data_IF_179436229844
#
_entry.id   IF_179436229844
#
_cell.length_a   1.000
_cell.length_b   1.000
_cell.length_c   1.000
_cell.angle_alpha   90.00
_cell.angle_beta   90.00
_cell.angle_gamma   90.00
#
_symmetry.space_group_name_H-M   'P 1'
#
loop_
_entity.id
_entity.type
_entity.pdbx_description
1 polymer ?
#
# COMPACT_ATOMS: atom_id res chain seq x y z
N UNK A 1 -22.08 3.55 7.17
CA UNK A 1 -21.93 4.21 5.20
C UNK A 1 -21.15 5.33 5.61
N UNK A 2 -20.45 5.48 4.37
CA UNK A 2 -19.84 7.11 4.07
C UNK A 2 -20.45 7.80 3.53
N UNK A 3 -20.98 8.97 3.44
CA UNK A 3 -21.62 9.46 2.68
C UNK A 3 -20.06 10.60 2.41
N UNK A 4 -19.88 10.32 0.61
CA UNK A 4 -18.17 11.36 0.23
C UNK A 4 -18.98 13.05 0.08
N UNK A 5 -18.84 14.34 1.12
CA UNK A 5 -18.77 14.88 -0.12
C UNK A 5 -17.32 15.84 0.09
N UNK A 6 -15.94 15.37 0.29
CA UNK A 6 -14.90 16.06 -0.16
C UNK A 6 -14.40 15.01 -0.14
N UNK A 7 -12.99 15.24 -1.05
CA UNK A 7 -12.11 14.17 -1.06
C UNK A 7 -10.46 14.51 -0.65
N UNK A 8 -9.73 13.88 -0.13
CA UNK A 8 -8.58 14.76 0.06
C UNK A 8 -7.52 13.82 -0.68
N UNK A 9 -6.87 14.61 -1.69
CA UNK A 9 -6.10 13.82 -2.83
C UNK A 9 -4.12 13.96 -2.42
N UNK A 10 -3.46 13.34 -2.23
CA UNK A 10 -2.05 13.04 -2.37
C UNK A 10 -1.43 11.58 -2.69
N UNK A 11 -1.15 11.74 -4.03
CA UNK A 11 -0.57 10.78 -4.55
C UNK A 11 0.68 10.98 -5.29
N UNK A 12 1.64 10.41 -5.32
CA UNK A 12 3.20 10.11 -6.34
C UNK A 12 2.43 9.44 -7.42
N UNK A 13 1.95 8.42 -7.48
CA UNK A 13 1.65 7.73 -8.87
C UNK A 13 0.51 8.16 -9.34
N UNK A 14 0.20 8.99 -10.76
CA UNK A 14 -0.97 10.12 -10.94
C UNK A 14 -1.83 8.48 -11.74
N UNK A 15 -1.46 7.47 -11.94
CA UNK A 15 -1.86 6.43 -12.93
C UNK A 15 -3.56 6.58 -12.59
N UNK A 16 -4.02 6.99 -13.83
CA UNK A 16 -5.85 6.77 -13.76
C UNK A 16 -6.48 7.98 -12.68
N UNK A 17 -5.49 8.49 -12.20
CA UNK A 17 -5.86 9.43 -11.01
C UNK A 17 -6.81 10.66 -11.76
N UNK A 18 -6.95 10.88 -12.99
CA UNK A 18 -7.86 11.68 -13.22
C UNK A 18 -9.15 11.58 -13.58
N UNK A 19 -9.04 10.14 -13.97
CA UNK A 19 -10.20 9.76 -14.18
C UNK A 19 -11.06 9.67 -13.05
N UNK A 20 -10.59 9.09 -12.05
CA UNK A 20 -11.25 9.19 -10.39
C UNK A 20 -11.69 10.31 -10.68
N UNK A 21 -10.45 11.48 -10.22
CA UNK A 21 -11.41 12.58 -9.82
C UNK A 21 -12.57 13.52 -10.60
N UNK A 22 -12.82 13.37 -12.02
CA UNK A 22 -13.35 13.46 -13.37
C UNK A 22 -14.94 12.71 -12.02
N UNK A 23 -14.72 11.33 -11.92
CA UNK A 23 -15.84 10.62 -11.34
C UNK A 23 -15.98 11.30 -10.11
N UNK A 24 -15.49 11.62 -8.98
CA UNK A 24 -15.44 12.60 -7.72
C UNK A 24 -16.37 13.89 -7.88
N UNK A 25 -15.80 14.69 -9.11
CA UNK A 25 -16.14 16.09 -8.82
C UNK A 25 -17.87 16.06 -10.14
N UNK A 26 -17.87 15.06 -11.01
CA UNK A 26 -19.37 14.66 -11.40
C UNK A 26 -20.39 14.51 -10.16
N UNK A 27 -20.27 13.93 -9.40
CA UNK A 27 -20.74 13.26 -7.97
C UNK A 27 -21.06 14.86 -7.05
N UNK A 28 -20.20 15.97 -7.23
CA UNK A 28 -20.49 17.14 -6.46
C UNK A 28 -19.33 17.03 -5.52
N UNK A 29 -18.35 16.03 -5.88
CA UNK A 29 -17.32 15.71 -4.23
C UNK A 29 -16.16 16.68 -4.49
N UNK A 30 -15.83 17.63 -3.23
CA UNK A 30 -14.76 18.55 -3.09
C UNK A 30 -13.79 17.87 -3.08
N UNK A 31 -12.77 18.74 -4.03
CA UNK A 31 -11.52 17.96 -4.40
C UNK A 31 -10.35 18.71 -3.69
N UNK A 32 -9.69 18.52 -2.43
CA UNK A 32 -8.74 18.90 -1.89
C UNK A 32 -7.50 17.91 -2.66
N UNK A 33 -6.18 18.52 -2.78
CA UNK A 33 -5.10 17.76 -2.88
C UNK A 33 -3.44 18.52 -2.63
N UNK A 34 -2.67 17.78 -2.40
CA UNK A 34 -1.47 18.42 -1.92
C UNK A 34 -0.72 18.85 -3.61
N UNK A 35 0.09 19.81 -3.47
CA UNK A 35 0.80 20.36 -4.62
C UNK A 35 1.01 19.58 -5.78
N UNK A 36 1.79 18.91 -6.03
CA UNK A 36 1.81 18.03 -7.23
C UNK A 36 0.69 17.62 -7.78
N UNK A 37 -0.16 17.17 -7.10
CA UNK A 37 -1.43 16.38 -7.07
C UNK A 37 -2.86 17.82 -7.46
N UNK A 38 -2.86 18.76 -6.58
CA UNK A 38 -3.49 19.86 -7.45
C UNK A 38 -3.10 20.44 -8.49
N UNK A 39 -2.14 20.18 -8.60
CA UNK A 39 -1.81 20.84 -10.25
C UNK A 39 -1.73 20.05 -11.18
N UNK A 40 -1.54 18.43 -11.19
CA UNK A 40 -1.82 17.70 -12.33
C UNK A 40 -3.29 17.28 -12.03
N UNK A 41 -4.27 17.99 -11.37
CA UNK A 41 -5.95 17.87 -11.65
C UNK A 41 -6.47 19.10 -12.40
N UNK A 42 -5.50 19.84 -11.78
CA UNK A 42 -5.79 21.78 -12.28
C UNK A 42 -5.50 21.59 -13.62
N UNK A 43 -4.86 20.82 -14.11
CA UNK A 43 -4.42 20.73 -15.93
C UNK A 43 -5.16 19.43 -16.54
N UNK A 44 -5.76 18.79 -15.60
CA UNK A 44 -6.83 18.24 -16.41
C UNK A 44 -8.37 18.55 -16.34
N UNK A 45 -8.73 20.02 -15.88
CA UNK A 45 -9.56 20.44 -15.91
C UNK A 45 -10.58 21.01 -14.52
N UNK A 46 -10.16 20.29 -13.45
CA UNK A 46 -10.38 20.32 -12.22
C UNK A 46 -10.46 21.38 -11.31
N UNK A 47 -11.33 21.24 -11.01
CA UNK A 47 -11.47 22.59 -9.47
C UNK A 47 -10.98 22.28 -8.07
N UNK A 48 -9.90 22.87 -7.84
CA UNK A 48 -8.93 21.65 -6.91
C UNK A 48 -8.63 23.02 -5.88
N UNK A 49 -8.93 22.49 -4.68
CA UNK A 49 -8.54 23.35 -3.06
C UNK A 49 -7.24 22.96 -3.33
N UNK A 50 -6.02 23.51 -2.43
CA UNK A 50 -5.12 23.11 -2.35
C UNK A 50 -4.86 23.06 -0.79
N UNK A 51 -4.16 21.73 -0.59
CA UNK A 51 -4.35 21.62 1.36
C UNK A 51 -3.51 22.85 1.99
N UNK A 52 -2.87 23.39 1.35
CA UNK A 52 -2.44 24.81 2.13
C UNK A 52 -3.50 25.74 2.56
N UNK A 53 -4.36 26.06 1.48
CA UNK A 53 -5.82 26.96 1.25
C UNK A 53 -6.92 26.16 1.76
N UNK A 54 -6.98 24.91 2.44
CA UNK A 54 -7.56 24.43 3.19
C UNK A 54 -7.41 23.93 4.65
N UNK A 55 -6.22 24.09 4.91
CA UNK A 55 -5.59 24.16 6.00
C UNK A 55 -5.42 25.76 6.68
N UNK A 56 -5.10 26.70 5.65
CA UNK A 56 -4.45 27.85 6.06
C UNK A 56 -3.33 28.13 6.15
N UNK A 57 -2.61 27.47 6.00
CA UNK A 57 -1.33 27.27 5.93
C UNK A 57 -0.03 27.87 4.94
N UNK A 58 1.23 27.75 5.29
CA UNK A 58 2.41 28.39 3.93
C UNK A 58 2.77 27.14 3.62
N UNK A 59 3.83 26.09 2.91
CA UNK A 59 4.59 25.56 2.67
C UNK A 59 5.87 25.50 3.56
N UNK A 60 6.30 24.51 3.96
CA UNK A 60 7.64 24.85 4.56
C UNK A 60 8.46 23.64 4.64
N UNK A 61 9.33 23.39 5.17
CA UNK A 61 10.78 22.67 5.12
C UNK A 61 10.82 21.58 3.63
N UNK A 62 10.47 22.68 2.40
CA UNK A 62 10.78 21.59 1.09
C UNK A 62 9.75 21.00 0.76
N UNK A 63 8.36 21.45 1.37
CA UNK A 63 7.39 20.50 1.49
C UNK A 63 6.92 18.90 2.44
N UNK A 64 7.73 18.79 3.36
CA UNK A 64 7.87 17.73 4.16
C UNK A 64 7.05 18.01 5.11
N UNK A 65 6.29 19.22 5.31
CA UNK A 65 4.88 19.37 6.46
C UNK A 65 4.04 19.78 5.67
N UNK A 66 3.40 19.43 4.65
CA UNK A 66 2.84 19.59 3.66
C UNK A 66 1.40 19.46 4.71
N UNK A 67 0.86 18.14 5.09
CA UNK A 67 -0.06 17.48 5.64
C UNK A 67 -0.27 17.43 6.74
N UNK A 68 0.77 17.21 7.50
CA UNK A 68 0.57 17.36 8.83
C UNK A 68 0.29 18.47 9.92
N UNK A 69 -1.22 18.80 9.39
CA UNK A 69 -1.73 19.75 10.24
C UNK A 69 -2.90 19.31 10.93
N UNK A 70 -3.13 19.91 12.15
CA UNK A 70 -4.48 19.48 13.02
C UNK A 70 -5.44 19.56 12.14
N UNK A 71 -5.57 20.81 11.49
CA UNK A 71 -6.98 20.85 10.51
C UNK A 71 -7.42 19.64 9.47
N UNK A 72 -6.34 19.34 9.09
CA UNK A 72 -6.57 17.98 7.95
C UNK A 72 -7.00 16.92 8.65
N UNK A 73 -5.86 16.98 10.05
CA UNK A 73 -6.06 15.68 10.48
C UNK A 73 -6.98 15.32 11.08
N UNK A 74 -7.99 16.28 11.70
CA UNK A 74 -9.11 16.61 12.75
C UNK A 74 -10.10 16.48 11.75
N UNK A 75 -10.35 16.94 10.58
CA UNK A 75 -10.66 16.93 9.17
C UNK A 75 -11.07 14.77 9.24
N UNK A 76 -10.21 14.51 9.28
CA UNK A 76 -10.16 12.86 8.90
C UNK A 76 -10.72 12.03 10.10
N UNK A 77 -10.00 12.65 11.32
CA UNK A 77 -10.05 11.65 12.32
C UNK A 77 -11.45 11.96 13.65
N UNK A 78 -12.38 13.03 12.95
CA UNK A 78 -13.48 13.54 13.72
C UNK A 78 -14.66 12.63 13.60
N UNK A 79 -14.95 11.79 14.67
CA UNK A 79 -16.34 10.55 14.62
C UNK A 79 -17.48 11.75 14.77
N UNK A 80 -17.94 10.99 13.74
CA UNK A 80 -19.32 11.41 13.16
C UNK A 80 -20.71 11.80 14.08
N UNK A 81 -20.00 10.60 14.74
CA UNK A 81 -21.39 10.27 15.81
C UNK A 81 -21.15 10.65 16.75
N UNK A 82 -20.39 11.75 16.84
CA UNK A 82 -19.99 12.59 18.51
C UNK A 82 -19.88 13.97 18.36
N UNK A 83 -21.32 14.29 18.42
CA UNK A 83 -21.88 15.99 17.85
C UNK A 83 -20.81 17.02 18.41
N UNK A 84 -19.48 17.15 19.29
CA UNK A 84 -18.90 17.68 19.86
C UNK A 84 -17.69 17.44 18.88
N UNK A 85 -17.35 16.51 18.43
CA UNK A 85 -16.24 16.33 17.04
C UNK A 85 -16.85 17.11 16.39
N UNK A 86 -17.83 16.94 15.64
CA UNK A 86 -18.69 17.62 14.64
C UNK A 86 -18.24 19.23 14.33
N UNK A 87 -18.99 19.85 15.93
CA UNK A 87 -18.70 21.12 15.96
C UNK A 87 -17.80 21.74 16.20
N UNK A 88 -16.62 20.95 16.70
CA UNK A 88 -15.18 21.57 16.71
C UNK A 88 -14.63 21.60 15.45
N UNK A 89 -14.97 20.92 14.37
CA UNK A 89 -14.17 21.37 13.08
C UNK A 89 -14.68 21.40 12.03
N UNK A 90 -16.49 21.46 12.40
CA UNK A 90 -16.97 22.31 11.42
C UNK A 90 -17.84 21.27 10.01
N UNK A 91 -18.39 21.62 9.53
CA UNK A 91 -18.86 20.57 8.30
C UNK A 91 -17.75 20.88 7.38
N UNK A 92 -17.05 22.75 6.82
CA UNK A 92 -16.59 22.57 5.58
C UNK A 92 -15.21 22.21 6.10
N UNK A 93 -14.93 21.50 7.34
CA UNK A 93 -13.32 20.80 7.71
C UNK A 93 -13.09 19.49 7.29
N UNK A 94 -14.61 19.05 7.32
CA UNK A 94 -15.17 17.26 7.76
C UNK A 94 -13.94 17.07 6.16
N UNK A 95 -13.27 15.67 5.95
CA UNK A 95 -12.86 14.83 5.32
C UNK A 95 -13.72 13.66 5.10
N UNK A 96 -13.90 12.63 3.94
CA UNK A 96 -14.91 11.95 4.05
C UNK A 96 -14.23 10.51 2.91
N UNK A 97 -13.18 11.22 2.27
CA UNK A 97 -12.47 10.18 1.32
C UNK A 97 -10.94 10.61 1.40
N UNK A 98 -9.98 10.31 1.89
CA UNK A 98 -9.10 10.10 1.52
C UNK A 98 -8.27 9.22 0.75
N UNK A 99 -7.36 9.30 -1.07
CA UNK A 99 -6.64 9.22 -2.04
C UNK A 99 -5.26 9.67 -1.34
N UNK A 100 -4.57 8.51 -1.15
CA UNK A 100 -3.06 8.50 -1.42
C UNK A 100 -2.41 6.95 -1.57
N UNK A 101 -1.54 7.34 -2.66
CA UNK A 101 -0.28 6.51 -2.54
C UNK A 101 0.99 7.02 -2.33
N UNK A 102 1.62 6.18 -1.62
CA UNK A 102 3.11 6.02 -1.24
C UNK A 102 4.17 6.42 -2.17
N UNK A 103 5.45 7.03 -2.38
CA UNK A 103 6.04 6.63 -2.79
C UNK A 103 6.73 5.63 -2.83
N UNK A 104 7.25 5.17 -3.89
CA UNK A 104 7.36 3.60 -4.32
C UNK A 104 9.00 3.25 -3.59
N UNK A 105 9.26 3.26 -2.33
CA UNK A 105 10.37 3.05 -1.41
C UNK A 105 10.93 1.92 -1.93
N UNK A 106 10.11 1.09 -1.67
CA UNK A 106 11.02 -0.30 -2.19
C UNK A 106 11.81 -0.82 -3.51
N UNK A 107 11.29 0.37 -4.57
CA UNK A 107 11.48 0.52 -6.25
C UNK A 107 12.34 1.33 -5.58
N UNK A 108 12.77 2.67 -5.07
CA UNK A 108 13.64 3.20 -5.27
C UNK A 108 14.77 2.78 -4.88
N UNK A 109 14.92 2.15 -3.87
CA UNK A 109 16.11 1.91 -2.94
C UNK A 109 16.63 0.53 -3.56
N UNK A 110 15.75 -0.34 -4.65
CA UNK A 110 16.43 -1.15 -5.77
C UNK A 110 17.65 -0.71 -6.67
N UNK A 111 17.25 0.25 -6.56
CA UNK A 111 17.91 1.54 -7.94
C UNK A 111 19.63 1.19 -7.61
N UNK A 112 20.60 0.83 -8.37
CA UNK A 112 21.83 0.89 -8.00
C UNK A 112 22.38 2.44 -7.85
N UNK A 113 23.17 2.20 -6.71
CA UNK A 113 23.88 3.70 -6.39
C UNK A 113 23.26 4.69 -5.74
N UNK A 114 21.75 4.61 -5.81
CA UNK A 114 21.30 5.40 -4.45
C UNK A 114 21.41 5.71 -3.45
N UNK A 115 21.86 6.92 -2.66
CA UNK A 115 22.50 7.23 -1.64
C UNK A 115 21.72 6.85 -0.50
N UNK A 116 22.20 6.90 0.89
CA UNK A 116 21.36 6.54 2.13
C UNK A 116 20.62 8.45 2.34
N UNK A 117 21.20 8.87 2.18
CA UNK A 117 20.58 10.44 1.80
C UNK A 117 19.48 10.58 1.20
N UNK A 118 19.76 10.05 -0.52
CA UNK A 118 18.68 10.24 -0.93
C UNK A 118 17.45 9.23 -0.70
N UNK A 119 17.59 7.68 0.00
CA UNK A 119 16.59 7.03 0.00
C UNK A 119 15.57 7.91 1.42
N UNK A 120 16.83 8.54 2.01
CA UNK A 120 16.14 8.58 3.32
C UNK A 120 14.73 10.12 3.04
N UNK A 121 15.17 10.80 1.50
CA UNK A 121 14.34 11.93 1.36
C UNK A 121 13.33 10.80 0.73
N UNK A 122 12.95 10.09 0.47
CA UNK A 122 12.04 9.26 -0.32
C UNK A 122 11.03 8.16 0.94
N UNK A 123 11.25 8.72 2.18
CA UNK A 123 10.33 8.26 3.19
C UNK A 123 9.42 9.27 3.30
N UNK A 124 7.87 9.11 2.67
CA UNK A 124 6.88 9.56 2.99
C UNK A 124 6.36 9.51 4.24
N UNK A 125 6.52 10.92 5.31
CA UNK A 125 5.70 10.71 6.39
C UNK A 125 4.36 11.12 6.63
N UNK A 126 4.27 11.93 5.60
CA UNK A 126 2.76 12.64 5.31
C UNK A 126 1.75 11.39 5.04
N UNK A 127 2.00 11.20 3.90
CA UNK A 127 1.62 10.12 3.59
C UNK A 127 0.86 8.83 4.04
N UNK A 128 1.85 8.16 4.77
CA UNK A 128 1.48 7.33 5.78
C UNK A 128 0.37 7.84 7.40
N UNK A 129 0.64 8.90 7.38
CA UNK A 129 -0.15 9.87 8.36
C UNK A 129 -1.60 9.67 7.94
N UNK A 130 -1.85 10.03 6.80
CA UNK A 130 -3.63 10.55 5.92
C UNK A 130 -3.88 9.04 6.13
N UNK A 131 -3.01 8.24 5.60
CA UNK A 131 -3.67 6.37 5.11
C UNK A 131 -3.98 6.01 6.72
N UNK A 132 -3.32 6.18 7.35
CA UNK A 132 -3.24 5.40 8.74
C UNK A 132 -4.34 6.30 9.69
N UNK A 133 -4.57 7.69 9.40
CA UNK A 133 -5.84 8.61 10.21
C UNK A 133 -6.87 7.90 9.43
N UNK A 134 -6.93 7.81 7.93
CA UNK A 134 -8.47 7.47 7.17
C UNK A 134 -8.65 6.36 7.77
N UNK A 135 -7.87 5.00 7.87
CA UNK A 135 -8.19 3.99 8.21
C UNK A 135 -8.50 3.19 9.56
N UNK A 136 -8.35 4.14 10.72
CA UNK A 136 -8.14 4.23 11.82
C UNK A 136 -9.86 4.58 11.77
N UNK A 137 -10.49 5.61 11.19
CA UNK A 137 -11.69 6.10 11.22
C UNK A 137 -13.00 5.55 9.95
N UNK A 138 -12.42 4.57 9.55
CA UNK A 138 -13.20 3.91 8.48
C UNK A 138 -14.73 3.68 8.11
N UNK A 139 -15.27 4.28 9.90
CA UNK A 139 -16.50 4.17 10.07
C UNK A 139 -17.26 5.43 9.43
N UNK A 140 -16.33 6.35 9.13
CA UNK A 140 -16.66 7.59 8.86
C UNK A 140 -15.92 8.22 7.57
N UNK A 141 -14.80 7.74 7.10
CA UNK A 141 -13.67 8.27 6.33
C UNK A 141 -13.26 6.88 5.28
N UNK A 142 -13.56 6.57 4.37
CA UNK A 142 -12.97 6.04 3.35
C UNK A 142 -11.28 6.25 2.80
N UNK A 143 -10.73 5.06 2.13
CA UNK A 143 -9.16 5.56 2.09
C UNK A 143 -9.07 4.81 0.98
N UNK A 144 -8.28 5.07 0.09
CA UNK A 144 -8.14 4.76 -1.12
C UNK A 144 -6.09 4.28 -1.22
N UNK A 145 -5.68 3.78 -1.70
CA UNK A 145 -4.56 3.46 -1.34
C UNK A 145 -3.41 3.19 -2.15
N UNK A 146 -4.31 2.44 -3.43
CA UNK A 146 -3.49 1.63 -4.43
C UNK A 146 -4.46 2.37 -6.04
N UNK A 147 -4.41 2.90 -7.15
CA UNK A 147 -5.23 3.17 -8.42
C UNK A 147 -5.81 1.67 -9.02
N UNK A 148 -5.74 0.76 -8.48
CA UNK A 148 -6.76 -0.38 -8.96
C UNK A 148 -7.94 -0.44 -8.44
N UNK A 149 -7.91 0.28 -7.36
CA UNK A 149 -9.17 0.41 -6.41
C UNK A 149 -10.12 1.68 -6.91
N UNK A 150 -9.78 2.43 -7.53
CA UNK A 150 -10.44 3.24 -8.47
C UNK A 150 -11.71 2.83 -9.08
N UNK A 151 -11.63 2.07 -9.50
CA UNK A 151 -12.69 1.63 -10.67
C UNK A 151 -14.06 1.24 -9.64
N UNK A 152 -13.45 0.52 -8.78
CA UNK A 152 -14.59 -0.29 -7.97
C UNK A 152 -15.44 0.74 -6.61
N UNK A 153 -14.82 1.97 -6.37
CA UNK A 153 -14.86 3.15 -5.59
C UNK A 153 -15.63 3.91 -5.85
N UNK A 154 -15.15 4.07 -7.10
CA UNK A 154 -16.27 5.43 -8.32
C UNK A 154 -17.12 4.35 -8.49
N UNK A 155 -17.40 2.76 -8.87
CA UNK A 155 -19.26 2.28 -9.09
C UNK A 155 -19.69 2.39 -8.08
N UNK A 156 -19.07 2.05 -6.81
CA UNK A 156 -20.47 2.01 -5.45
C UNK A 156 -20.66 3.35 -4.99
N UNK A 157 -19.66 4.50 -5.24
CA UNK A 157 -20.19 5.50 -5.05
C UNK A 157 -21.39 6.26 -6.07
N UNK A 158 -21.02 5.91 -7.44
CA UNK A 158 -22.34 6.00 -8.39
C UNK A 158 -23.45 5.32 -8.37
N UNK A 159 -23.56 4.08 -7.83
CA UNK A 159 -24.59 3.68 -7.33
C UNK A 159 -25.12 3.06 -5.87
N UNK A 160 -24.10 3.83 -5.21
CA UNK A 160 -24.68 4.07 -3.82
C UNK A 160 -25.21 5.71 -3.48
N UNK A 161 -25.43 6.65 -4.84
CA UNK A 161 -25.66 8.14 -4.82
C UNK A 161 -24.31 9.03 -3.76
N UNK A 162 -23.19 8.53 -4.37
CA UNK A 162 -22.01 9.70 -3.10
C UNK A 162 -21.95 8.78 -1.95
N UNK A 163 -22.40 7.51 -1.79
CA UNK A 163 -22.49 6.93 -0.49
C UNK A 163 -21.87 5.04 -0.85
N UNK A 164 -20.59 5.23 0.37
CA UNK A 164 -20.01 4.16 0.36
C UNK A 164 -20.59 2.77 1.26
N UNK A 165 -21.00 1.78 0.99
CA UNK A 165 -21.07 0.84 2.05
C UNK A 165 -19.74 0.20 3.01
N UNK A 166 -20.54 -0.13 4.21
CA UNK A 166 -19.15 -0.10 5.45
C UNK A 166 -18.22 -1.14 5.16
N UNK A 167 -18.81 -2.58 4.92
CA UNK A 167 -18.42 -3.96 3.91
C UNK A 167 -16.88 -2.86 3.32
N UNK A 168 -16.75 -2.30 2.05
CA UNK A 168 -16.04 -1.64 1.50
C UNK A 168 -15.05 -0.56 1.75
N UNK A 169 -15.73 -0.04 2.85
CA UNK A 169 -14.63 1.18 3.69
C UNK A 169 -13.84 0.40 4.49
N UNK A 170 -14.76 -0.85 5.05
CA UNK A 170 -13.42 -1.84 6.06
C UNK A 170 -12.45 -2.49 4.90
N UNK A 171 -12.40 -2.98 4.15
CA UNK A 171 -11.67 -4.08 3.20
C UNK A 171 -10.72 -2.81 2.97
N UNK A 172 -10.58 -1.43 2.37
CA UNK A 172 -10.21 -0.13 2.40
C UNK A 172 -9.39 0.38 3.27
N UNK A 173 -9.74 0.04 4.15
CA UNK A 173 -8.76 0.32 5.47
C UNK A 173 -7.77 -0.75 5.65
N UNK A 174 -8.41 -1.88 5.73
CA UNK A 174 -7.60 -2.88 5.72
C UNK A 174 -5.99 -3.14 4.79
N UNK A 175 -6.75 -2.82 3.73
CA UNK A 175 -5.67 -2.59 2.64
C UNK A 175 -4.85 -1.30 2.96
N UNK A 176 -4.94 -0.27 2.97
CA UNK A 176 -4.06 0.67 3.83
C UNK A 176 -3.00 0.34 4.98
N UNK A 177 -3.93 0.10 5.98
CA UNK A 177 -2.85 -0.37 6.91
C UNK A 177 -1.58 -1.83 6.43
N UNK A 178 -2.31 -2.63 5.89
CA UNK A 178 -1.39 -3.42 4.99
C UNK A 178 0.10 -2.83 4.23
N UNK A 179 -1.01 -1.45 3.37
CA UNK A 179 0.33 -0.96 2.68
C UNK A 179 1.37 -0.23 3.80
N UNK A 180 0.45 0.60 4.57
CA UNK A 180 1.99 1.05 5.29
C UNK A 180 2.75 -0.13 6.28
N UNK A 181 2.20 -1.36 6.98
CA UNK A 181 2.83 -2.20 7.18
C UNK A 181 3.99 -2.49 6.69
N UNK A 182 3.79 -2.97 4.71
CA UNK A 182 4.76 -3.11 4.08
C UNK A 182 5.80 -2.28 3.89
N UNK A 183 5.36 -0.71 3.81
CA UNK A 183 6.16 0.36 3.44
C UNK A 183 7.60 0.71 4.89
N UNK A 184 6.90 0.28 5.83
CA UNK A 184 7.73 0.15 7.06
C UNK A 184 8.79 -0.80 7.33
N UNK A 185 8.29 -1.85 7.03
CA UNK A 185 9.44 -2.98 6.71
C UNK A 185 10.01 -3.13 5.60
N UNK A 186 9.81 -2.17 4.34
CA UNK A 186 11.24 -1.86 3.79
C UNK A 186 11.88 -0.79 4.13
N UNK A 187 11.29 0.13 4.86
CA UNK A 187 12.12 0.92 5.31
C UNK A 187 13.30 0.54 6.75
N UNK A 188 12.73 -0.35 7.27
CA UNK A 188 13.41 -1.06 8.44
C UNK A 188 14.61 -2.02 8.25
N UNK A 189 14.13 -2.85 6.51
CA UNK A 189 15.00 -3.80 5.75
C UNK A 189 16.21 -2.85 5.46
N UNK A 190 15.88 -1.83 5.10
CA UNK A 190 17.44 -1.34 4.15
C UNK A 190 17.64 -0.40 5.12
N UNK A 191 17.41 0.38 6.09
CA UNK A 191 18.36 1.35 7.46
C UNK A 191 19.18 0.06 8.26
N UNK A 192 18.33 -1.55 8.44
CA UNK A 192 18.82 -2.31 9.22
C UNK A 192 20.29 -2.92 8.23
N UNK A 193 20.14 -2.81 7.06
CA UNK A 193 21.24 -3.66 6.60
C UNK A 193 22.52 -2.55 6.48
N UNK A 194 22.48 -1.02 6.68
CA UNK A 194 23.18 -0.21 6.29
C UNK A 194 24.11 -0.55 7.66
N UNK A 195 23.26 -0.41 8.76
CA UNK A 195 24.21 -0.51 10.21
C UNK A 195 24.92 -1.91 10.07
N UNK A 196 24.39 -3.58 9.59
CA UNK A 196 25.70 -4.63 9.31
C UNK A 196 26.21 -4.28 9.23
N UNK A 197 26.10 -3.66 7.76
CA UNK A 197 27.48 -3.21 6.82
C UNK A 197 28.34 -2.44 7.35
N UNK A 198 28.52 -1.27 8.10
CA UNK A 198 29.13 -0.83 9.23
C UNK A 198 29.77 -1.86 9.98
N UNK A 199 29.09 -2.51 10.81
CA UNK A 199 30.00 -3.77 11.55
C UNK A 199 30.52 -4.51 11.18
N UNK A 200 30.11 -4.90 9.75
CA UNK A 200 30.86 -6.54 9.35
C UNK A 200 32.03 -5.77 8.39
N UNK A 201 32.13 -4.79 8.35
CA UNK A 201 33.49 -4.33 7.86
C UNK A 201 34.78 -4.68 8.52
N UNK A 202 34.64 -5.19 9.49
CA UNK A 202 35.12 -5.20 10.85
C UNK A 202 35.77 -7.12 11.21
N UNK A 203 34.92 -7.85 10.48
CA UNK A 203 34.93 -9.20 10.77
C UNK A 203 34.55 -10.16 9.29
N UNK A 204 35.69 -10.41 9.03
CA UNK A 204 35.56 -11.67 7.87
C UNK A 204 34.83 -12.96 8.45
N UNK A 205 33.89 -12.90 7.77
CA UNK A 205 32.55 -14.12 7.99
C UNK A 205 31.53 -14.04 7.25
N UNK A 206 30.99 -14.72 7.55
CA UNK A 206 29.32 -14.54 6.73
C UNK A 206 28.65 -13.70 7.83
N UNK A 207 27.72 -12.56 6.91
CA UNK A 207 27.29 -11.73 7.29
C UNK A 207 26.03 -12.02 8.05
N UNK A 208 26.32 -11.63 9.95
CA UNK A 208 24.96 -12.16 10.78
C UNK A 208 23.61 -11.65 10.02
N UNK A 209 23.30 -12.27 11.09
CA UNK A 209 21.48 -12.52 10.53
C UNK A 209 21.12 -11.52 11.47
N UNK A 210 19.89 -10.80 10.75
CA UNK A 210 19.29 -9.90 11.23
C UNK A 210 18.74 -10.22 12.97
N UNK A 211 18.99 -9.43 13.69
CA UNK A 211 17.98 -9.49 15.42
C UNK A 211 16.61 -9.66 15.11
N UNK A 212 16.00 -8.63 13.70
CA UNK A 212 14.43 -8.96 13.25
C UNK A 212 14.73 -9.03 11.88
N UNK A 213 13.20 -10.11 11.62
CA UNK A 213 13.08 -10.44 10.50
C UNK A 213 11.50 -10.62 10.21
N UNK A 214 11.39 -10.16 8.74
CA UNK A 214 9.48 -9.62 8.79
C UNK A 214 9.29 -10.28 7.19
N UNK A 215 8.36 -11.22 7.60
CA UNK A 215 8.17 -11.59 5.79
C UNK A 215 6.60 -11.63 5.83
N UNK A 216 6.69 -10.70 4.48
CA UNK A 216 5.47 -10.22 4.09
C UNK A 216 5.07 -10.96 2.69
N UNK A 217 3.98 -11.90 2.86
CA UNK A 217 3.53 -12.20 1.91
C UNK A 217 1.77 -12.21 1.53
N UNK A 218 1.47 -12.18 -0.07
CA UNK A 218 0.23 -11.74 -0.26
C UNK A 218 -0.42 -13.63 -0.93
N UNK A 219 -1.65 -13.97 -0.30
CA UNK A 219 -2.02 -15.32 -1.29
C UNK A 219 -2.21 -15.17 -2.49
N UNK A 220 -1.86 -16.43 -2.88
CA UNK A 220 -2.54 -16.25 -4.45
C UNK A 220 -3.25 -17.33 -4.82
N UNK A 221 -3.66 -18.13 -3.73
CA UNK A 221 -5.11 -18.98 -4.26
C UNK A 221 -5.53 -20.13 -2.30
N UNK A 222 -6.13 -20.20 -1.96
CA UNK A 222 -6.54 -21.87 -1.80
C UNK A 222 -5.71 -22.86 -2.26
N UNK A 223 -5.16 -23.88 -0.75
CA UNK A 223 -4.87 -25.25 -1.85
C UNK A 223 -6.11 -26.18 -1.13
N UNK A 224 -5.96 -27.29 -1.53
CA UNK A 224 -7.30 -27.84 -1.54
C UNK A 224 -7.35 -28.28 -0.38
N UNK A 225 -5.97 -29.06 0.59
CA UNK A 225 -6.21 -29.23 1.42
C UNK A 225 -4.47 -28.72 1.67
N UNK A 226 -4.63 -28.90 3.09
CA UNK A 226 -2.42 -28.84 3.32
C UNK A 226 -2.03 -30.29 3.29
N UNK A 227 -1.18 -30.91 4.19
CA UNK A 227 -0.31 -31.82 3.73
C UNK A 227 -1.26 -33.30 3.94
N UNK A 228 -2.18 -33.09 4.75
CA UNK A 228 -3.52 -34.20 4.83
C UNK A 228 -4.92 -33.42 4.69
N UNK A 229 -5.45 -34.50 4.10
CA UNK A 229 -6.86 -33.87 3.99
C UNK A 229 -8.00 -33.00 4.99
N UNK A 230 -7.26 -33.42 6.34
CA UNK A 230 -8.18 -32.68 7.49
C UNK A 230 -7.36 -31.00 7.95
N UNK A 231 -6.54 -30.89 7.07
CA UNK A 231 -5.49 -29.41 6.95
C UNK A 231 -5.95 -28.50 6.28
N UNK A 232 -6.38 -27.22 6.45
CA UNK A 232 -6.27 -26.28 5.59
C UNK A 232 -4.92 -25.83 4.97
N UNK A 233 -5.20 -25.33 3.76
CA UNK A 233 -3.83 -24.90 2.89
C UNK A 233 -4.33 -23.44 1.92
N UNK A 234 -2.78 -22.96 2.07
CA UNK A 234 -3.27 -21.42 0.91
C UNK A 234 -1.52 -21.17 0.65
N UNK A 235 -1.50 -21.12 -0.33
CA UNK A 235 -0.12 -20.84 -1.52
C UNK A 235 -0.23 -19.34 -1.02
N UNK A 236 1.04 -18.79 -0.27
CA UNK A 236 1.53 -17.37 -0.12
C UNK A 236 2.76 -17.03 -1.24
N UNK A 237 2.61 -16.09 -1.92
CA UNK A 237 3.83 -15.56 -2.52
C UNK A 237 4.25 -13.83 -1.48
N UNK A 238 6.04 -13.64 -1.95
CA UNK A 238 6.31 -12.91 -1.48
C UNK A 238 5.69 -11.54 -2.67
N UNK A 239 5.43 -10.42 -1.59
CA UNK A 239 5.14 -9.46 -2.49
C UNK A 239 6.05 -8.73 -3.08
N UNK A 240 7.48 -8.15 -2.84
CA UNK A 240 8.08 -7.76 -3.28
C UNK A 240 9.92 -8.98 -3.14
N UNK A 241 9.99 -9.55 -4.62
CA UNK A 241 10.63 -10.49 -4.31
C UNK A 241 11.28 -10.89 -5.57
N UNK A 242 12.54 -11.74 -5.74
CA UNK A 242 12.87 -12.39 -6.66
C UNK A 242 12.16 -12.65 -8.50
N UNK A 243 12.17 -12.50 -9.78
CA UNK A 243 11.35 -13.39 -10.68
C UNK A 243 11.56 -14.35 -11.01
N UNK A 244 12.03 -14.88 -9.84
CA UNK A 244 12.89 -16.54 -9.79
C UNK A 244 12.33 -17.03 -8.54
N UNK A 245 11.58 -18.78 -9.08
CA UNK A 245 11.21 -19.40 -7.90
C UNK A 245 9.52 -19.88 -7.89
N UNK A 246 9.00 -20.75 -7.18
CA UNK A 246 8.31 -21.22 -6.96
C UNK A 246 7.01 -20.90 -7.04
N UNK A 247 7.02 -19.21 -6.80
CA UNK A 247 5.80 -18.17 -6.55
C UNK A 247 5.61 -17.36 -8.51
N UNK A 248 6.81 -17.75 -9.16
CA UNK A 248 6.39 -17.25 -10.45
C UNK A 248 6.25 -17.79 -11.39
N UNK A 249 5.66 -19.27 -11.05
CA UNK A 249 5.48 -20.19 -11.98
C UNK A 249 3.83 -20.32 -12.49
N UNK A 250 3.78 -20.82 -13.36
CA UNK A 250 2.75 -21.16 -14.49
C UNK A 250 2.34 -21.98 -14.56
N UNK A 251 1.32 -22.64 -14.24
CA UNK A 251 0.56 -24.22 -14.42
C UNK A 251 0.23 -23.97 -15.79
N UNK A 252 0.77 -24.58 -17.19
CA UNK A 252 0.30 -24.70 -17.85
C UNK A 252 -0.75 -26.03 -18.62
N UNK A 253 -0.74 -26.69 -17.75
CA UNK A 253 -1.79 -27.65 -17.72
C UNK A 253 -2.14 -28.67 -16.48
N UNK A 254 -2.62 -29.87 -16.61
CA UNK A 254 -3.31 -29.99 -15.15
C UNK A 254 -4.28 -30.05 -14.00
N UNK A 255 -4.59 -30.67 -13.45
CA UNK A 255 -5.14 -30.17 -12.16
C UNK A 255 -4.15 -29.58 -11.10
N UNK A 256 -5.00 -28.16 -10.28
CA UNK A 256 -4.55 -27.90 -9.35
C UNK A 256 -3.39 -28.73 -8.69
N UNK A 257 -2.10 -27.79 -7.84
CA UNK A 257 -1.36 -28.62 -7.84
C UNK A 257 -1.76 -28.45 -6.10
N UNK A 258 -1.80 -29.85 -4.90
CA UNK A 258 -1.49 -29.99 -4.10
C UNK A 258 -0.28 -29.31 -3.17
N UNK A 259 -0.45 -29.48 -1.86
CA UNK A 259 0.63 -28.92 -0.96
C UNK A 259 1.64 -29.82 -1.26
N UNK A 260 1.64 -31.21 -0.95
CA UNK A 260 2.73 -32.16 -1.31
C UNK A 260 3.37 -32.01 -2.88
N UNK A 261 2.46 -31.43 -4.00
CA UNK A 261 3.32 -31.33 -5.09
C UNK A 261 4.61 -29.80 -5.38
N UNK A 262 3.97 -28.69 -4.48
CA UNK A 262 4.68 -27.78 -3.74
C UNK A 262 5.91 -28.09 -3.29
N UNK A 263 5.31 -28.57 -2.88
CA UNK A 263 6.98 -29.48 -1.98
C UNK A 263 7.90 -30.37 -2.72
N UNK A 264 6.96 -31.34 -3.21
CA UNK A 264 8.05 -32.18 -4.26
C UNK A 264 8.92 -31.34 -5.68
N UNK A 265 8.30 -30.36 -6.02
CA UNK A 265 8.24 -29.62 -6.82
C UNK A 265 9.70 -28.32 -6.04
N UNK A 266 9.52 -28.07 -5.26
CA UNK A 266 10.75 -27.37 -4.81
C UNK A 266 11.74 -28.33 -4.67
N UNK A 267 11.92 -29.44 -3.90
CA UNK A 267 13.05 -30.29 -4.00
C UNK A 267 13.83 -30.72 -5.12
N UNK A 268 12.49 -30.86 -6.31
CA UNK A 268 13.01 -31.47 -7.44
C UNK A 268 13.79 -30.22 -8.07
N UNK A 269 13.21 -29.26 -7.89
CA UNK A 269 14.01 -27.69 -8.84
C UNK A 269 15.19 -27.34 -8.00
N UNK A 270 15.26 -27.67 -6.43
CA UNK A 270 16.74 -27.18 -5.80
C UNK A 270 17.87 -28.27 -6.16
N UNK A 271 17.18 -29.29 -6.42
CA UNK A 271 18.57 -30.64 -6.50
C UNK A 271 18.60 -30.09 -8.11
N UNK A 272 17.94 -29.93 -8.57
CA UNK A 272 17.94 -29.71 -10.54
C UNK A 272 18.94 -28.65 -10.34
N UNK A 273 18.92 -27.87 -9.67
CA UNK A 273 20.07 -26.95 -9.89
C UNK A 273 21.37 -26.81 -9.10
N UNK A 274 21.78 -28.34 -8.46
CA UNK A 274 23.03 -28.61 -8.37
C UNK A 274 23.83 -28.99 -9.37
N UNK A 275 23.41 -29.20 -10.26
CA UNK A 275 24.03 -29.65 -11.55
C UNK A 275 23.81 -28.72 -13.24
N UNK A 276 25.34 -28.60 -13.58
CA UNK A 276 25.60 -27.68 -14.57
C UNK A 276 25.30 -28.47 -16.03
N UNK A 277 24.81 -30.16 -15.95
CA UNK A 277 24.68 -30.70 -16.68
C UNK A 277 23.34 -30.73 -17.31
N UNK A 278 22.32 -31.02 -18.53
CA UNK A 278 21.61 -31.70 -18.74
C UNK A 278 21.20 -32.65 -17.53
N UNK A 279 20.21 -32.62 -16.71
CA UNK A 279 19.70 -33.09 -15.71
C UNK A 279 18.21 -33.55 -15.06
N UNK A 280 18.25 -34.41 -15.52
CA UNK A 280 16.81 -34.92 -15.02
C UNK A 280 16.53 -35.35 -12.96
N UNK A 281 15.41 -35.02 -12.75
CA UNK A 281 15.33 -35.33 -11.23
C UNK A 281 13.88 -35.71 -11.09
N UNK A 282 13.56 -36.76 -10.13
CA UNK A 282 11.93 -37.27 -9.81
C UNK A 282 12.35 -37.82 -8.65
N UNK A 283 11.24 -37.02 -8.22
CA UNK A 283 11.10 -36.79 -6.55
C UNK A 283 10.04 -37.68 -6.51
N UNK A 284 9.65 -38.04 -4.81
CA UNK A 284 8.44 -38.82 -4.84
C UNK A 284 8.47 -38.61 -3.14
N UNK A 285 7.13 -38.01 -2.50
CA UNK A 285 7.30 -37.66 -1.05
C UNK A 285 8.35 -37.10 -0.62
N UNK A 286 8.28 -36.27 -0.18
CA UNK A 286 9.69 -35.14 0.55
C UNK A 286 8.75 -35.11 2.01
#
# INVERSE_FOLDING_TARGET
MVTVKRALLSCSDKTGLDTFAKELAALGVELVASGGTAEFLTNAGLRVTTVEAFAGITEQLDGRVKTLHPKVHAGILARRDDPAHVRSVGAAGLIDLVVVNLYPFAQAVAQPGLSLGDAVEQIDVGGVALLRAAAKNFQHVATVCEPQQYREVADALRQGRGQLPEPLTHRLAVAAFELTSRYDTAIAGFLGAQNSHAASAQAAGSPALPDQASVTVRKRHNLRYGENPHQRGGWYVPISGSPWGLGTLRQLQGRELSYNNFLDLDAALRCLLDFAEPTCVIIKHT
#
